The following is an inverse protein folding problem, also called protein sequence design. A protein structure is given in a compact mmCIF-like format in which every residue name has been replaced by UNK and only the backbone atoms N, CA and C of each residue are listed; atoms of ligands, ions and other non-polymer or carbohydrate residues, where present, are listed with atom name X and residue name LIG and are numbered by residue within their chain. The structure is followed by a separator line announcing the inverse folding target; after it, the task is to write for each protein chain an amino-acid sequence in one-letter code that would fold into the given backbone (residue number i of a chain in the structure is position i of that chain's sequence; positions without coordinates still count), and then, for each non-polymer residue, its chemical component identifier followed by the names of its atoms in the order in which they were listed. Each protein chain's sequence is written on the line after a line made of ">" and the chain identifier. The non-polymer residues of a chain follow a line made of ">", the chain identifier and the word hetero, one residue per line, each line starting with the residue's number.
data_IF_881907998044
#
_entry.id   IF_881907998044
#
_cell.length_a   1.000
_cell.length_b   1.000
_cell.length_c   1.000
_cell.angle_alpha   90.00
_cell.angle_beta   90.00
_cell.angle_gamma   90.00
#
_symmetry.space_group_name_H-M   'P 1'
#
loop_
_entity.id
_entity.type
_entity.pdbx_description
1 polymer ?
#
# COMPACT_ATOMS: atom_id res chain seq x y z
N UNK A 1 28.52 46.40 -4.29
CA UNK A 1 27.50 45.78 -2.88
C UNK A 1 26.15 45.99 -2.60
N UNK A 2 25.52 45.14 -3.26
CA UNK A 2 24.25 45.28 -3.34
C UNK A 2 23.13 44.33 -2.42
N UNK A 3 22.29 44.92 -1.54
CA UNK A 3 22.39 44.48 -0.31
C UNK A 3 21.01 43.62 -0.85
N UNK A 4 21.15 41.88 -0.67
CA UNK A 4 20.16 40.95 -0.81
C UNK A 4 18.73 41.48 0.24
N UNK A 5 17.75 41.87 -0.88
CA UNK A 5 16.43 42.37 0.09
C UNK A 5 16.15 40.75 0.17
N UNK A 6 16.31 40.08 1.19
CA UNK A 6 15.51 38.77 1.79
C UNK A 6 14.06 39.53 1.95
N UNK A 7 13.00 39.39 0.79
CA UNK A 7 11.63 39.59 1.34
C UNK A 7 11.30 38.86 2.69
N UNK A 8 10.49 39.44 3.62
CA UNK A 8 9.89 38.90 4.12
C UNK A 8 9.25 37.14 4.22
N UNK A 9 9.32 36.10 4.27
CA UNK A 9 8.55 34.64 4.37
C UNK A 9 7.27 35.30 5.31
N UNK A 10 5.71 35.49 4.77
CA UNK A 10 4.38 35.86 4.67
C UNK A 10 4.41 34.49 5.64
N UNK A 11 4.17 34.49 6.76
CA UNK A 11 3.58 33.58 7.73
C UNK A 11 2.22 33.37 7.50
N UNK A 12 1.60 32.72 6.55
CA UNK A 12 0.22 32.32 5.93
C UNK A 12 -0.47 31.52 6.96
N UNK A 13 -0.99 32.54 7.94
CA UNK A 13 -2.07 31.85 8.30
C UNK A 13 -2.63 30.60 8.57
N UNK A 14 -2.75 29.60 9.67
CA UNK A 14 -3.28 28.10 9.15
C UNK A 14 -4.62 27.50 8.78
N UNK A 15 -5.19 28.79 8.98
CA UNK A 15 -6.77 28.56 8.90
C UNK A 15 -6.65 28.63 7.33
N UNK A 16 -6.17 29.27 6.81
CA UNK A 16 -5.60 29.94 5.08
C UNK A 16 -5.14 28.44 4.57
N UNK A 17 -4.81 27.71 5.13
CA UNK A 17 -4.12 26.28 4.74
C UNK A 17 -4.83 25.08 4.89
N UNK A 18 -6.05 25.32 6.16
CA UNK A 18 -6.67 24.23 6.32
C UNK A 18 -8.06 24.51 5.23
N UNK A 19 -8.49 25.53 4.78
CA UNK A 19 -9.38 26.05 4.27
C UNK A 19 -8.96 25.39 2.64
N UNK A 20 -7.81 25.48 2.45
CA UNK A 20 -7.66 24.88 1.13
C UNK A 20 -7.44 23.23 0.93
N UNK A 21 -7.08 22.80 2.25
CA UNK A 21 -6.66 21.31 2.31
C UNK A 21 -8.33 20.79 2.12
N UNK A 22 -9.18 21.18 2.74
CA UNK A 22 -10.41 20.98 2.49
C UNK A 22 -11.46 21.11 1.27
N UNK A 23 -10.84 22.51 0.61
CA UNK A 23 -11.45 22.63 -0.18
C UNK A 23 -10.89 21.51 -1.36
N UNK A 24 -9.87 21.01 -1.66
CA UNK A 24 -8.72 20.33 -2.24
C UNK A 24 -9.63 18.50 -2.31
N UNK A 25 -9.95 18.58 -0.82
CA UNK A 25 -10.64 17.27 -0.89
C UNK A 25 -12.14 17.25 -1.24
N UNK A 26 -12.48 18.00 -1.33
CA UNK A 26 -13.87 18.46 -1.98
C UNK A 26 -14.22 18.47 -3.52
N UNK A 27 -12.80 18.79 -3.99
CA UNK A 27 -12.74 18.70 -5.77
C UNK A 27 -12.53 17.48 -6.39
N UNK A 28 -12.60 16.58 -5.29
CA UNK A 28 -12.12 14.94 -5.86
C UNK A 28 -13.34 14.40 -6.07
N UNK A 29 -13.76 13.83 -7.01
CA UNK A 29 -14.69 13.00 -7.44
C UNK A 29 -15.26 11.88 -6.52
N UNK A 30 -15.52 11.72 -5.24
CA UNK A 30 -15.66 10.83 -4.13
C UNK A 30 -16.40 9.71 -5.06
N UNK A 31 -17.19 9.80 -6.03
CA UNK A 31 -18.17 8.49 -6.39
C UNK A 31 -17.60 8.11 -7.27
N UNK A 32 -16.33 8.25 -7.81
CA UNK A 32 -15.61 7.84 -9.05
C UNK A 32 -13.97 7.30 -8.42
N UNK A 33 -13.35 8.01 -7.39
CA UNK A 33 -12.31 7.32 -6.82
C UNK A 33 -12.54 6.94 -5.42
N UNK A 34 -13.55 7.02 -4.82
CA UNK A 34 -13.59 6.40 -2.77
C UNK A 34 -13.45 5.09 -3.13
N UNK A 35 -13.69 3.83 -3.89
CA UNK A 35 -13.29 3.04 -3.71
C UNK A 35 -11.85 2.24 -4.04
N UNK A 36 -11.22 2.61 -5.23
CA UNK A 36 -9.71 2.38 -5.12
C UNK A 36 -9.27 3.16 -4.20
N UNK A 37 -9.67 4.27 -3.84
CA UNK A 37 -8.94 4.85 -2.20
C UNK A 37 -8.70 4.26 -1.20
N UNK A 38 -10.03 3.39 -1.15
CA UNK A 38 -9.94 2.42 -0.20
C UNK A 38 -9.53 1.17 0.40
N UNK A 39 -9.75 0.80 -1.38
CA UNK A 39 -8.41 -0.62 -1.76
C UNK A 39 -7.21 -0.45 -1.68
N UNK A 40 -6.70 0.89 -2.03
CA UNK A 40 -5.17 1.57 -1.99
C UNK A 40 -4.91 1.45 -0.50
N UNK A 41 -6.33 2.35 0.63
CA UNK A 41 -5.76 2.20 1.94
C UNK A 41 -5.68 1.03 2.37
N UNK A 42 -6.54 -0.02 2.59
CA UNK A 42 -6.45 -1.80 3.39
C UNK A 42 -4.86 -2.07 2.63
N UNK A 43 -4.42 -2.16 1.54
CA UNK A 43 -3.72 -3.08 1.14
C UNK A 43 -2.41 -2.08 1.39
N UNK A 44 -2.09 -0.79 1.35
CA UNK A 44 -1.35 -0.45 2.16
C UNK A 44 -0.66 -0.49 3.72
N UNK A 45 -1.76 -0.29 3.99
CA UNK A 45 -2.17 -0.53 5.58
C UNK A 45 -2.00 -2.12 5.96
N UNK A 46 -2.39 -2.90 5.08
CA UNK A 46 -1.68 -4.57 5.33
C UNK A 46 0.14 -5.16 5.49
N UNK A 47 0.28 -4.28 4.32
CA UNK A 47 1.85 -4.43 3.86
C UNK A 47 2.65 -3.77 5.08
N UNK A 48 1.97 -2.57 5.40
CA UNK A 48 3.06 -1.10 6.41
C UNK A 48 2.75 -2.35 8.14
N UNK A 49 1.98 -3.10 8.28
CA UNK A 49 1.48 -3.34 9.26
C UNK A 49 2.69 -4.68 9.76
N UNK A 50 2.76 -5.44 8.22
CA UNK A 50 3.99 -6.57 8.48
C UNK A 50 4.95 -6.07 8.09
N UNK A 51 5.53 -4.72 7.66
CA UNK A 51 6.95 -4.51 7.63
C UNK A 51 7.60 -4.16 8.72
N UNK A 52 6.61 -3.45 9.44
CA UNK A 52 6.68 -2.65 10.89
C UNK A 52 6.80 -4.01 12.05
N UNK A 53 6.69 -5.09 11.49
CA UNK A 53 6.46 -6.00 12.49
C UNK A 53 7.84 -7.02 12.28
N UNK A 54 8.23 -7.07 10.99
CA UNK A 54 8.99 -8.06 10.44
C UNK A 54 10.02 -8.31 10.84
N UNK A 55 10.91 -7.55 11.97
CA UNK A 55 12.40 -8.32 12.17
C UNK A 55 12.07 -8.49 13.46
N UNK A 56 10.69 -8.09 14.43
CA UNK A 56 10.25 -8.49 15.84
C UNK A 56 9.93 -10.04 15.30
N UNK A 57 9.14 -9.91 14.53
CA UNK A 57 8.41 -11.83 13.99
C UNK A 57 9.43 -12.06 13.88
N UNK A 58 10.60 -12.47 13.01
CA UNK A 58 11.83 -13.75 12.86
C UNK A 58 12.53 -13.13 14.06
N UNK A 59 12.73 -12.88 14.95
CA UNK A 59 13.66 -12.67 16.10
C UNK A 59 12.82 -13.95 16.80
N UNK A 60 11.33 -13.56 17.32
CA UNK A 60 10.65 -14.30 18.37
C UNK A 60 10.66 -15.52 17.65
N UNK A 61 9.91 -15.82 16.41
CA UNK A 61 9.79 -17.13 15.96
C UNK A 61 10.85 -17.92 16.03
N UNK A 62 12.37 -17.44 15.44
CA UNK A 62 13.34 -18.52 14.47
C UNK A 62 14.81 -18.29 15.81
N UNK A 63 14.60 -17.25 16.66
CA UNK A 63 15.61 -16.90 17.28
C UNK A 63 16.65 -16.20 16.96
N UNK A 64 16.55 -15.92 15.49
CA UNK A 64 17.73 -15.18 14.62
C UNK A 64 18.78 -13.67 15.17
N UNK A 65 20.02 -13.91 14.92
CA UNK A 65 20.68 -12.84 14.93
C UNK A 65 20.18 -11.65 14.03
N UNK A 66 20.54 -10.14 14.77
CA UNK A 66 19.90 -9.06 13.68
C UNK A 66 20.91 -8.83 12.60
N UNK A 67 22.38 -9.98 12.66
CA UNK A 67 22.53 -9.47 11.30
C UNK A 67 22.28 -10.56 10.27
N UNK A 68 21.26 -11.93 10.69
CA UNK A 68 20.75 -12.37 9.41
C UNK A 68 18.90 -11.85 9.14
N UNK A 69 18.05 -11.19 10.05
CA UNK A 69 17.30 -9.84 10.07
C UNK A 69 17.83 -9.31 8.91
N UNK A 70 18.67 -8.57 8.73
CA UNK A 70 19.28 -7.15 7.76
C UNK A 70 20.15 -8.25 6.95
N UNK A 71 19.86 -9.56 6.39
CA UNK A 71 20.00 -9.94 5.50
C UNK A 71 18.82 -10.26 4.70
N UNK A 72 17.71 -10.81 5.65
CA UNK A 72 16.23 -11.07 4.75
C UNK A 72 15.95 -9.83 4.67
N UNK A 73 16.27 -8.48 5.53
CA UNK A 73 15.58 -7.21 4.63
C UNK A 73 16.07 -6.83 3.59
N UNK A 74 17.90 -6.98 3.42
CA UNK A 74 18.38 -7.08 1.91
C UNK A 74 17.75 -7.23 0.77
N UNK A 75 17.42 -9.00 0.95
CA UNK A 75 16.94 -10.23 0.35
C UNK A 75 15.57 -9.38 -0.49
N UNK A 76 14.58 -9.18 0.37
CA UNK A 76 13.42 -8.21 0.65
C UNK A 76 13.36 -6.85 -0.45
N UNK A 77 14.52 -6.52 -0.33
CA UNK A 77 14.45 -4.92 -1.12
C UNK A 77 15.12 -5.58 -2.68
N UNK A 78 16.26 -6.64 -2.74
CA UNK A 78 16.30 -6.93 -4.03
C UNK A 78 14.95 -7.83 -4.93
N UNK A 79 14.22 -8.36 -4.36
CA UNK A 79 13.23 -9.00 -5.21
C UNK A 79 12.19 -7.80 -5.13
N UNK A 80 11.95 -6.95 -4.23
CA UNK A 80 11.11 -5.40 -4.59
C UNK A 80 11.25 -5.21 -5.65
N UNK A 81 13.00 -4.84 -5.80
CA UNK A 81 13.62 -3.67 -6.90
C UNK A 81 12.95 -5.12 -8.65
N UNK A 82 13.40 -6.11 -8.31
CA UNK A 82 13.35 -7.02 -9.58
C UNK A 82 11.80 -6.82 -10.01
N UNK A 83 10.62 -7.38 -8.40
CA UNK A 83 9.13 -6.99 -9.07
C UNK A 83 8.88 -5.90 -9.86
N UNK A 84 9.21 -4.84 -9.07
CA UNK A 84 9.16 -3.45 -9.96
C UNK A 84 9.50 -3.69 -11.11
N UNK A 85 10.40 -4.19 -11.77
CA UNK A 85 10.84 -4.38 -13.29
C UNK A 85 9.83 -5.34 -13.96
N UNK A 86 9.82 -6.34 -13.14
CA UNK A 86 8.34 -7.51 -13.89
C UNK A 86 6.84 -6.99 -14.33
N UNK A 87 6.37 -5.45 -13.25
CA UNK A 87 5.52 -5.14 -13.37
C UNK A 87 4.92 -4.93 -14.44
N UNK A 88 5.88 -3.96 -15.45
CA UNK A 88 5.29 -3.63 -16.78
C UNK A 88 4.90 -4.84 -17.39
N UNK A 89 5.30 -5.83 -17.42
CA UNK A 89 5.02 -7.08 -18.54
C UNK A 89 4.13 -7.97 -18.10
N UNK A 90 4.11 -7.65 -16.85
CA UNK A 90 2.17 -8.54 -16.12
C UNK A 90 1.14 -7.56 -16.57
N UNK A 91 1.24 -6.10 -16.20
CA UNK A 91 0.28 -5.22 -16.88
C UNK A 91 -0.05 -5.58 -17.82
N UNK A 92 1.15 -5.44 -18.96
CA UNK A 92 0.51 -5.93 -20.32
C UNK A 92 -0.12 -7.07 -20.62
N UNK A 93 0.14 -8.64 -19.87
CA UNK A 93 -0.46 -9.46 -20.02
C UNK A 93 -2.16 -9.38 -19.43
N UNK A 94 -2.04 -8.79 -18.54
CA UNK A 94 -3.46 -8.77 -17.82
C UNK A 94 -4.50 -8.19 -19.13
N UNK A 95 -3.83 -6.91 -19.24
CA UNK A 95 -4.78 -5.86 -20.39
C UNK A 95 -5.70 -4.74 -19.83
N UNK A 96 -6.29 -5.78 -18.70
CA UNK A 96 -7.00 -5.11 -17.49
C UNK A 96 -6.75 -4.79 -16.09
N UNK A 97 -6.58 -3.47 -15.86
CA UNK A 97 -5.70 -3.09 -14.49
C UNK A 97 -6.59 -3.52 -13.33
N UNK A 98 -8.01 -3.72 -13.51
CA UNK A 98 -9.31 -4.36 -12.21
C UNK A 98 -8.36 -5.85 -11.72
N UNK A 99 -8.80 -6.31 -13.21
CA UNK A 99 -8.70 -7.58 -12.80
C UNK A 99 -6.88 -8.02 -12.02
N UNK A 100 -5.92 -7.10 -12.75
CA UNK A 100 -4.44 -6.99 -12.30
C UNK A 100 -4.73 -7.03 -10.85
N UNK A 101 -5.46 -5.80 -10.45
CA UNK A 101 -5.51 -5.66 -9.12
C UNK A 101 -6.20 -6.46 -8.13
N UNK A 102 -7.22 -6.99 -8.58
CA UNK A 102 -7.79 -8.46 -7.75
C UNK A 102 -6.98 -9.17 -7.50
N UNK A 103 -6.40 -9.79 -8.75
CA UNK A 103 -5.88 -11.28 -8.27
C UNK A 103 -4.16 -10.34 -7.38
N UNK A 104 -3.71 -9.62 -7.95
CA UNK A 104 -2.30 -9.70 -6.82
C UNK A 104 -2.72 -8.77 -5.24
N UNK A 105 -4.48 -8.29 -5.62
CA UNK A 105 -4.66 -8.44 -3.70
C UNK A 105 -4.90 -9.65 -3.16
N UNK A 106 -5.42 -10.69 -3.74
CA UNK A 106 -5.71 -11.66 -3.13
C UNK A 106 -4.23 -12.94 -2.89
N UNK A 107 -3.33 -12.61 -4.14
CA UNK A 107 -2.01 -13.14 -3.77
C UNK A 107 -1.46 -12.39 -2.60
N UNK A 108 -1.34 -11.04 -2.27
CA UNK A 108 -1.10 -10.04 -1.02
C UNK A 108 -1.26 -10.83 -0.46
N UNK A 109 -2.43 -11.28 -0.21
CA UNK A 109 -3.50 -11.95 1.26
C UNK A 109 -3.20 -12.62 1.49
N UNK A 110 -3.03 -14.27 0.43
CA UNK A 110 -2.39 -14.81 1.03
C UNK A 110 -0.58 -15.05 1.13
N UNK A 111 0.00 -14.23 0.63
CA UNK A 111 1.26 -13.99 1.10
C UNK A 111 1.74 -13.98 2.66
N UNK A 112 0.56 -12.88 2.57
CA UNK A 112 1.02 -12.36 4.39
C UNK A 112 -0.06 -13.69 5.24
N UNK A 113 -0.91 -14.56 4.88
CA UNK A 113 -1.23 -15.69 5.68
C UNK A 113 -0.51 -16.69 6.06
N UNK A 114 0.28 -17.01 4.67
CA UNK A 114 1.61 -17.83 5.13
C UNK A 114 2.59 -17.20 5.78
N UNK A 115 3.21 -16.10 5.65
CA UNK A 115 3.98 -15.31 6.49
C UNK A 115 3.50 -15.32 7.62
N UNK A 116 2.49 -15.17 8.23
CA UNK A 116 2.05 -15.46 9.40
C UNK A 116 1.94 -16.65 10.11
N UNK A 117 1.50 -17.96 9.36
CA UNK A 117 1.56 -18.97 10.10
C UNK A 117 3.29 -20.18 9.76
N UNK A 118 3.70 -19.24 8.90
CA UNK A 118 5.50 -19.72 8.39
C UNK A 118 6.07 -20.70 9.82
N UNK A 119 6.15 -22.28 9.28
CA UNK A 119 6.61 -22.95 10.63
C UNK A 119 8.44 -22.73 10.33
N UNK A 120 9.06 -22.67 9.37
CA UNK A 120 10.13 -22.55 8.57
C UNK A 120 10.92 -20.68 8.37
N UNK A 121 11.83 -20.92 8.73
CA UNK A 121 12.84 -19.52 7.78
C UNK A 121 12.50 -20.19 6.27
N UNK A 122 12.76 -20.97 5.50
CA UNK A 122 12.67 -21.01 4.38
C UNK A 122 11.31 -20.78 3.57
N UNK A 123 10.39 -21.40 4.37
CA UNK A 123 8.61 -20.85 4.09
C UNK A 123 8.38 -19.60 4.00
N UNK A 124 8.69 -18.78 5.33
CA UNK A 124 8.89 -17.78 4.89
C UNK A 124 9.66 -16.99 3.62
N UNK A 125 10.54 -17.07 3.13
CA UNK A 125 11.67 -16.66 2.11
C UNK A 125 10.96 -17.32 1.20
N UNK A 126 10.24 -18.33 0.98
CA UNK A 126 9.46 -18.21 -0.34
C UNK A 126 7.68 -18.01 -0.30
N UNK A 127 7.44 -16.72 0.98
CA UNK A 127 6.08 -16.36 0.89
C UNK A 127 6.70 -15.10 0.87
N UNK A 128 8.01 -14.41 1.28
CA UNK A 128 8.28 -13.22 0.68
C UNK A 128 8.46 -12.98 -1.04
N UNK A 129 8.96 -13.97 -1.41
CA UNK A 129 8.76 -13.54 -2.92
C UNK A 129 7.30 -13.18 -3.47
N UNK A 130 6.23 -13.91 -3.48
CA UNK A 130 4.66 -13.53 -3.98
C UNK A 130 4.23 -12.00 -3.22
N UNK A 131 4.67 -11.87 -1.77
CA UNK A 131 4.29 -10.62 -1.46
C UNK A 131 5.39 -9.86 -1.99
N UNK A 132 6.76 -9.68 -2.18
CA UNK A 132 6.97 -8.24 -2.87
C UNK A 132 6.38 -8.37 -4.41
N UNK A 133 6.13 -9.13 -5.14
CA UNK A 133 5.65 -8.86 -6.36
C UNK A 133 4.23 -8.13 -6.41
N UNK A 134 3.25 -9.02 -5.41
CA UNK A 134 2.05 -8.67 -5.35
C UNK A 134 2.01 -7.05 -5.05
N UNK A 135 2.56 -6.49 -3.86
CA UNK A 135 2.70 -5.20 -3.33
C UNK A 135 3.13 -3.97 -4.53
N UNK A 136 4.47 -4.77 -5.41
CA UNK A 136 5.05 -4.34 -6.63
C UNK A 136 3.79 -3.75 -7.53
N UNK A 137 2.81 -4.76 -7.93
CA UNK A 137 1.64 -5.12 -9.36
C UNK A 137 0.46 -4.14 -8.40
N UNK A 138 0.08 -4.00 -7.26
CA UNK A 138 -0.62 -3.61 -6.72
C UNK A 138 -0.67 -2.07 -6.64
N UNK A 139 0.63 -1.39 -6.93
CA UNK A 139 0.95 0.16 -6.69
C UNK A 139 0.69 0.80 -8.05
N UNK A 140 1.23 -0.23 -8.98
CA UNK A 140 0.81 -0.33 -10.62
C UNK A 140 -0.39 -0.26 -11.15
N UNK A 141 -0.82 -1.46 -10.71
CA UNK A 141 -2.68 -1.66 -11.33
C UNK A 141 -3.36 0.18 -10.63
N UNK A 142 -2.92 -0.09 -9.27
CA UNK A 142 -3.74 0.81 -8.56
C UNK A 142 -4.06 2.09 -9.14
N UNK A 143 -2.35 2.70 -9.73
CA UNK A 143 -2.34 3.68 -10.36
C UNK A 143 -3.11 4.05 -11.75
N UNK A 144 -2.70 2.55 -12.29
CA UNK A 144 -2.99 2.98 -13.62
C UNK A 144 -4.72 2.79 -13.53
N UNK A 145 -5.41 2.26 -12.38
CA UNK A 145 -6.82 2.46 -12.24
C UNK A 145 -7.65 4.22 -11.68
N UNK A 146 -6.26 4.91 -11.22
CA UNK A 146 -6.81 6.23 -10.72
C UNK A 146 -6.28 6.91 -12.28
N UNK A 147 -5.45 6.64 -13.04
CA UNK A 147 -5.41 7.83 -13.99
C UNK A 147 -6.26 7.33 -15.11
N UNK A 148 -6.65 6.33 -15.49
CA UNK A 148 -7.41 6.15 -16.25
C UNK A 148 -8.86 6.60 -15.68
N UNK A 149 -8.94 6.91 -14.80
CA UNK A 149 -10.11 7.23 -14.33
C UNK A 149 -10.49 8.88 -14.41
N UNK A 150 -9.19 9.80 -14.59
CA UNK A 150 -9.03 11.06 -14.67
C UNK A 150 -8.80 11.47 -15.29
N UNK A 151 -9.66 13.08 -15.57
CA UNK A 151 -8.85 13.86 -16.34
C UNK A 151 -8.20 14.14 -16.49
N UNK A 152 -7.03 14.35 -17.48
CA UNK A 152 -5.39 14.64 -17.45
C UNK A 152 -5.04 15.93 -16.98
N UNK A 153 -6.26 16.94 -16.41
CA UNK A 153 -6.13 18.11 -15.62
C UNK A 153 -6.00 17.72 -14.60
N UNK A 154 -6.46 16.68 -13.99
CA UNK A 154 -6.47 16.78 -12.40
C UNK A 154 -6.18 15.45 -11.98
N UNK A 155 -5.19 15.15 -12.82
CA UNK A 155 -3.98 13.69 -12.81
C UNK A 155 -3.12 13.60 -11.48
N UNK A 156 -2.49 15.24 -11.45
CA UNK A 156 -1.46 15.95 -10.11
C UNK A 156 -2.61 15.83 -9.16
N UNK A 157 -3.54 16.60 -9.05
CA UNK A 157 -4.36 16.33 -7.82
C UNK A 157 -4.78 15.34 -6.75
N UNK A 158 -5.62 14.31 -7.88
CA UNK A 158 -5.84 12.92 -7.63
C UNK A 158 -4.52 11.61 -6.98
N UNK A 159 -3.50 11.84 -7.77
CA UNK A 159 -2.06 11.03 -7.31
C UNK A 159 -1.89 11.71 -6.07
N UNK A 160 -1.56 12.72 -6.04
CA UNK A 160 -1.48 13.48 -4.33
C UNK A 160 -2.20 13.45 -3.42
N UNK A 161 -3.54 13.28 -3.49
CA UNK A 161 -4.31 12.83 -2.29
C UNK A 161 -4.24 11.42 -2.44
N UNK A 162 -4.05 10.49 -3.22
CA UNK A 162 -3.36 9.23 -3.08
C UNK A 162 -2.11 8.91 -1.99
N UNK A 163 -1.47 9.76 -2.46
CA UNK A 163 -0.24 9.48 -1.22
C UNK A 163 -0.67 10.11 0.05
N UNK A 164 -1.50 11.19 0.00
CA UNK A 164 -2.07 11.24 1.65
C UNK A 164 -2.97 10.33 1.94
N UNK A 165 -3.64 9.34 1.33
CA UNK A 165 -3.84 8.13 1.90
C UNK A 165 -3.09 7.08 2.13
N UNK A 166 -1.93 6.97 1.22
CA UNK A 166 -0.88 6.28 2.10
C UNK A 166 -0.43 7.09 3.41
N UNK A 167 -0.10 7.86 3.45
CA UNK A 167 0.27 8.94 4.54
C UNK A 167 -0.24 8.70 5.85
N UNK A 168 -1.56 8.42 5.90
CA UNK A 168 -2.49 8.46 6.70
C UNK A 168 -2.23 7.19 7.05
N UNK A 169 -2.48 5.63 6.24
CA UNK A 169 -1.93 4.64 6.69
C UNK A 169 -0.72 4.65 7.47
N UNK A 170 0.46 4.94 6.73
CA UNK A 170 1.80 5.32 7.55
C UNK A 170 1.58 5.70 8.61
N UNK A 171 0.80 6.39 9.26
CA UNK A 171 0.77 7.06 10.68
C UNK A 171 -0.36 5.99 11.55
N UNK A 172 -1.19 5.48 10.77
CA UNK A 172 -1.78 4.79 11.84
C UNK A 172 -1.40 3.46 12.10
N UNK A 173 -0.63 2.93 11.30
CA UNK A 173 0.09 1.89 10.80
C UNK A 173 0.94 1.14 12.87
N UNK A 174 1.79 1.85 12.89
CA UNK A 174 2.88 1.56 14.33
C UNK A 174 1.99 1.50 15.19
N UNK A 175 0.94 2.15 15.65
CA UNK A 175 -0.15 2.52 16.58
C UNK A 175 -1.17 0.79 16.61
N UNK A 176 -1.92 0.83 15.21
CA UNK A 176 -2.53 -0.81 15.48
C UNK A 176 -1.47 -1.89 16.09
N UNK A 177 -0.35 -1.74 14.89
CA UNK A 177 0.82 -2.55 15.08
C UNK A 177 1.58 -2.87 16.33
N UNK A 178 1.50 -2.30 17.79
CA UNK A 178 2.17 -2.18 18.80
C UNK A 178 1.01 -2.63 19.78
N UNK A 179 -0.51 -2.35 19.41
CA UNK A 179 -1.74 -2.87 20.45
C UNK A 179 -2.09 -4.19 19.62
N UNK A 180 -1.94 -4.72 18.64
CA UNK A 180 -2.40 -5.85 18.40
C UNK A 180 -0.77 -7.15 18.61
N UNK A 181 0.47 -6.64 18.91
CA UNK A 181 1.33 -6.88 19.10
C UNK A 181 1.44 -7.16 20.78
N UNK A 182 0.58 -6.68 21.49
CA UNK A 182 0.48 -6.82 22.89
C UNK A 182 -0.58 -7.95 23.51
N UNK A 183 -1.47 -8.17 22.17
CA UNK A 183 -2.42 -9.19 22.52
C UNK A 183 -1.68 -10.91 21.83
N UNK A 184 -1.02 -10.34 20.85
CA UNK A 184 -0.10 -11.38 20.54
C UNK A 184 0.94 -11.48 19.28
N UNK A 185 2.11 -11.97 19.82
CA UNK A 185 2.81 -11.47 18.40
C UNK A 185 2.26 -12.54 17.05
N UNK A 186 1.25 -13.19 16.51
CA UNK A 186 0.77 -12.79 15.50
C UNK A 186 -0.26 -11.85 15.00
N UNK A 187 -0.58 -11.21 15.86
CA UNK A 187 -1.49 -10.10 16.09
C UNK A 187 -1.59 -9.22 14.71
N UNK A 188 -0.04 -8.31 14.64
CA UNK A 188 0.02 -8.13 13.64
C UNK A 188 -0.50 -8.35 12.10
N UNK A 189 0.29 -9.88 12.13
CA UNK A 189 0.19 -10.53 10.95
C UNK A 189 -0.79 -10.74 10.54
N UNK A 190 -2.35 -11.49 11.65
CA UNK A 190 -3.53 -11.68 11.15
C UNK A 190 -4.09 -10.36 10.86
N UNK A 191 -3.87 -9.23 11.55
CA UNK A 191 -4.20 -7.84 11.16
C UNK A 191 -4.16 -7.19 9.97
N UNK A 192 -2.78 -7.56 9.47
CA UNK A 192 -2.35 -7.35 8.11
C UNK A 192 -3.25 -8.41 6.79
N UNK A 193 -3.02 -9.75 7.33
CA UNK A 193 -4.03 -10.86 6.60
C UNK A 193 -5.42 -10.07 6.52
N UNK A 194 -5.86 -9.74 7.20
CA UNK A 194 -7.35 -9.27 7.51
C UNK A 194 -7.85 -8.42 6.53
N UNK A 195 -6.56 -6.83 6.75
CA UNK A 195 -7.00 -6.03 5.99
C UNK A 195 -6.55 -6.14 4.61
N UNK A 196 -5.79 -7.21 4.31
CA UNK A 196 -5.57 -7.39 2.76
C UNK A 196 -6.91 -8.01 2.00
N UNK A 197 -7.91 -9.17 3.64
CA UNK A 197 -8.93 -9.48 3.08
C UNK A 197 -9.74 -8.81 2.48
N UNK A 198 -10.08 -7.74 2.96
CA UNK A 198 -11.07 -6.29 3.24
C UNK A 198 -10.29 -5.55 1.57
N UNK A 199 -9.34 -5.28 1.53
CA UNK A 199 -9.06 -4.85 0.26
C UNK A 199 -8.94 -5.98 -1.07
N UNK A 200 -8.73 -6.94 -0.84
CA UNK A 200 -9.35 -8.01 -1.95
C UNK A 200 -11.12 -8.24 -2.14
N UNK A 201 -11.64 -8.22 -1.10
CA UNK A 201 -13.00 -8.25 -1.46
C UNK A 201 -13.52 -7.18 -2.19
N UNK A 202 -12.57 -5.26 -1.58
CA UNK A 202 -13.13 -4.23 -2.16
C UNK A 202 -12.79 -4.30 -3.67
N UNK A 203 -11.88 -4.82 -4.16
CA UNK A 203 -11.21 -5.10 -5.50
C UNK A 203 -12.44 -5.92 -6.37
N UNK A 204 -12.60 -7.10 -5.75
CA UNK A 204 -13.43 -8.28 -5.96
C UNK A 204 -14.71 -7.50 -6.93
N UNK A 205 -15.62 -6.74 -5.57
CA UNK A 205 -16.49 -6.43 -6.15
C UNK A 205 -16.25 -4.88 -7.33
N UNK A 206 -15.46 -3.83 -6.80
CA UNK A 206 -15.54 -3.16 -7.95
C UNK A 206 -15.13 -3.83 -9.79
N UNK A 207 -14.20 -4.91 -9.63
CA UNK A 207 -13.70 -5.93 -10.35
C UNK A 207 -15.66 -6.25 -10.98
N UNK A 208 -16.19 -6.66 -10.27
CA UNK A 208 -17.87 -7.36 -10.77
C UNK A 208 -18.38 -6.11 -11.28
N UNK A 209 -18.35 -5.08 -10.66
CA UNK A 209 -19.40 -3.58 -11.12
C UNK A 209 -19.00 -2.94 -12.50
N UNK A 210 -17.94 -3.01 -12.94
CA UNK A 210 -17.14 -3.06 -14.42
C UNK A 210 -18.17 -3.80 -15.38
N UNK A 211 -18.31 -5.39 -14.73
CA UNK A 211 -18.82 -6.32 -15.81
C UNK A 211 -20.45 -6.26 -15.94
N UNK A 212 -20.83 -5.09 -15.15
CA UNK A 212 -21.99 -5.12 -14.89
C UNK A 212 -23.02 -3.77 -15.83
N UNK A 213 -21.91 -2.72 -16.13
CA UNK A 213 -22.39 -1.53 -17.11
C UNK A 213 -22.20 -2.17 -18.64
N UNK A 214 -23.70 -2.06 -18.77
CA UNK A 214 -23.98 -2.13 -20.17
C UNK A 214 -23.75 -1.27 -20.98
N UNK A 215 -22.69 -1.12 -22.22
CA UNK A 215 -22.00 -0.46 -23.27
C UNK A 215 -23.09 0.75 -23.67
#
# INVERSE_FOLDING_TARGET
>A
MSRLQTQPVKERSDGENLSRVFSFMKDIDWQVFGDIFLIRFFLSFSSLVYRSNFSLLIDQNFGVSPKIIGYLISFQGIISALAGFCTGRVSKFYRDSQKELFHSSVLLSLSLLGLTVAPSLSVLLLCLIPLCLSTAVIRVSSSAITIGRCHPSKVGAVTGFGQSIASIARMVTPLIAGITQEISIYGPGAMGTLSAGIGAGLAGHMLNSVKHKPE
#
